data_IF_473580165332
#
_entry.id   IF_473580165332
#
_cell.length_a   1.000
_cell.length_b   1.000
_cell.length_c   1.000
_cell.angle_alpha   90.00
_cell.angle_beta   90.00
_cell.angle_gamma   90.00
#
_symmetry.space_group_name_H-M   'P 1'
#
loop_
_entity.id
_entity.type
_entity.pdbx_description
1 polymer ?
#
# COMPACT_ATOMS: atom_id res chain seq x y z
N UNK A 1 -18.09 -20.67 -12.77
CA UNK A 1 -19.53 -19.74 -12.68
C UNK A 1 -20.44 -19.87 -12.14
N UNK A 2 -20.89 -20.81 -13.30
CA UNK A 2 -22.22 -21.12 -13.95
C UNK A 2 -22.91 -20.10 -15.27
N UNK A 3 -22.34 -19.83 -15.74
CA UNK A 3 -22.19 -18.59 -16.79
C UNK A 3 -21.26 -18.14 -18.00
N UNK A 4 -21.93 -19.29 -19.19
CA UNK A 4 -20.43 -19.58 -20.53
C UNK A 4 -20.17 -18.18 -20.92
N UNK A 5 -21.10 -17.46 -20.79
CA UNK A 5 -20.91 -15.87 -21.80
C UNK A 5 -19.14 -15.04 -21.23
N UNK A 6 -18.64 -15.04 -22.55
CA UNK A 6 -17.17 -14.27 -22.49
C UNK A 6 -17.38 -13.27 -23.03
N UNK A 7 -16.68 -12.11 -22.98
CA UNK A 7 -16.41 -10.47 -23.83
C UNK A 7 -15.09 -10.69 -23.63
N UNK A 8 -14.93 -9.72 -24.85
CA UNK A 8 -13.34 -9.18 -25.33
C UNK A 8 -13.02 -7.85 -24.91
N UNK A 9 -11.63 -7.76 -24.04
CA UNK A 9 -11.49 -6.39 -23.83
C UNK A 9 -10.08 -6.38 -24.68
N UNK A 10 -9.86 -4.64 -24.66
CA UNK A 10 -8.24 -4.58 -25.55
C UNK A 10 -7.05 -5.31 -24.73
N UNK A 11 -6.42 -5.27 -24.77
CA UNK A 11 -4.83 -5.78 -23.75
C UNK A 11 -4.14 -4.71 -24.02
N UNK A 12 -3.65 -4.05 -22.99
CA UNK A 12 -2.46 -3.49 -22.48
C UNK A 12 -1.21 -3.35 -22.12
N UNK A 13 -0.46 -3.78 -22.81
CA UNK A 13 1.00 -4.77 -22.48
C UNK A 13 1.74 -3.54 -21.25
N UNK A 14 2.14 -4.14 -19.66
CA UNK A 14 2.76 -3.33 -19.06
C UNK A 14 2.26 -1.92 -19.11
N UNK A 15 0.61 -1.68 -18.90
CA UNK A 15 0.58 -0.19 -18.03
C UNK A 15 0.62 -0.05 -16.83
N UNK A 16 0.32 1.66 -16.16
CA UNK A 16 0.27 1.68 -15.39
C UNK A 16 -0.74 2.01 -14.61
N UNK A 17 -1.31 1.44 -13.85
CA UNK A 17 -2.29 1.26 -12.80
C UNK A 17 -2.62 2.36 -11.55
N UNK A 18 -3.12 3.46 -12.51
CA UNK A 18 -3.93 4.46 -11.50
C UNK A 18 -5.36 4.59 -11.33
N UNK A 19 -4.98 5.00 -9.78
CA UNK A 19 -6.49 4.85 -9.49
C UNK A 19 -6.59 6.48 -8.41
N UNK A 20 -8.25 7.37 -8.59
CA UNK A 20 -8.69 8.04 -8.39
C UNK A 20 -9.54 7.88 -6.82
N UNK A 21 -9.13 8.70 -5.79
CA UNK A 21 -9.88 8.27 -4.88
C UNK A 21 -10.75 9.37 -5.00
N UNK A 22 -12.70 8.98 -4.85
CA UNK A 22 -13.77 9.86 -4.48
C UNK A 22 -13.99 9.55 -3.44
N UNK A 23 -14.79 10.91 -3.03
CA UNK A 23 -15.81 10.72 -1.58
C UNK A 23 -17.26 11.68 -2.70
N UNK A 24 -18.62 10.94 -2.47
CA UNK A 24 -20.08 11.55 -2.55
C UNK A 24 -20.62 11.73 -1.74
N UNK A 25 -21.51 12.74 -1.67
CA UNK A 25 -22.50 12.73 -0.59
C UNK A 25 -23.92 12.81 -1.18
N UNK A 26 -24.79 12.60 0.00
CA UNK A 26 -26.58 12.79 -1.12
C UNK A 26 -27.26 13.77 -1.37
N UNK A 27 -26.24 15.01 -1.34
CA UNK A 27 -26.45 16.39 -1.85
C UNK A 27 -26.21 16.58 -3.07
N UNK A 28 -25.22 15.52 -3.77
CA UNK A 28 -25.03 15.22 -5.42
C UNK A 28 -23.85 16.61 -5.58
N UNK A 29 -22.53 16.22 -4.39
CA UNK A 29 -21.34 17.06 -5.15
C UNK A 29 -20.77 15.36 -4.88
N UNK A 30 -19.76 15.50 -5.40
CA UNK A 30 -18.72 14.47 -5.55
C UNK A 30 -17.03 14.96 -5.83
N UNK A 31 -16.41 14.77 -5.12
CA UNK A 31 -14.84 15.38 -4.72
C UNK A 31 -13.88 14.05 -5.15
N UNK A 32 -12.72 14.98 -5.75
CA UNK A 32 -11.39 13.39 -6.03
C UNK A 32 -10.39 14.16 -4.22
N UNK A 33 -9.66 12.99 -4.27
CA UNK A 33 -8.56 13.19 -3.32
C UNK A 33 -7.34 12.84 -3.93
N UNK A 34 -7.47 13.21 -5.09
CA UNK A 34 -6.05 12.78 -5.90
C UNK A 34 -5.94 11.36 -6.26
N UNK A 35 -4.68 10.91 -6.55
CA UNK A 35 -4.46 9.53 -7.44
C UNK A 35 -3.52 8.92 -6.73
N UNK A 36 -3.53 7.66 -6.94
CA UNK A 36 -2.68 6.76 -6.61
C UNK A 36 -2.30 6.31 -7.71
N UNK A 37 -0.75 6.03 -7.61
CA UNK A 37 -0.50 4.80 -8.36
C UNK A 37 -0.03 3.06 -8.10
N UNK A 38 -0.76 2.00 -7.99
CA UNK A 38 -0.42 0.60 -7.66
C UNK A 38 0.04 -0.09 -8.78
N UNK A 39 0.87 0.55 -10.05
CA UNK A 39 1.44 -0.37 -10.87
C UNK A 39 2.53 -1.54 -9.86
N UNK A 40 3.13 -1.46 -9.31
CA UNK A 40 3.97 -2.76 -8.81
C UNK A 40 2.58 -3.74 -7.33
N UNK A 41 2.75 -4.57 -8.57
CA UNK A 41 1.74 -6.41 -8.53
C UNK A 41 2.58 -7.19 -8.40
N UNK A 42 1.52 -8.38 -7.63
CA UNK A 42 2.00 -9.72 -8.28
C UNK A 42 0.46 -10.33 -8.77
N UNK A 43 0.45 -11.06 -10.04
CA UNK A 43 -0.84 -11.36 -10.23
C UNK A 43 -2.13 -10.52 -9.96
N UNK A 44 -2.21 -9.54 -10.16
CA UNK A 44 -3.05 -8.48 -10.18
C UNK A 44 -3.46 -8.00 -8.28
N UNK A 45 -2.29 -8.58 -7.48
CA UNK A 45 -2.39 -8.09 -6.21
C UNK A 45 -1.41 -6.94 -5.91
N UNK A 46 -1.67 -5.74 -5.55
CA UNK A 46 -1.08 -4.73 -5.35
C UNK A 46 -0.42 -5.08 -4.21
N UNK A 47 1.54 -4.77 -3.99
CA UNK A 47 1.96 -4.48 -3.13
C UNK A 47 2.56 -3.61 -2.42
N UNK A 48 3.08 -2.49 -3.35
CA UNK A 48 3.54 -0.83 -3.20
C UNK A 48 2.37 0.09 -4.05
N UNK A 49 2.01 0.64 -3.02
CA UNK A 49 0.70 1.86 -3.19
C UNK A 49 1.41 3.50 -2.93
N UNK A 50 1.32 4.55 -3.98
CA UNK A 50 1.92 5.70 -4.16
C UNK A 50 0.96 6.75 -4.62
N UNK A 51 1.11 7.64 -3.55
CA UNK A 51 0.18 8.78 -4.03
C UNK A 51 1.34 9.92 -3.61
N UNK A 52 1.30 10.94 -4.52
CA UNK A 52 0.17 11.18 -5.60
C UNK A 52 0.75 10.32 -6.71
N UNK A 53 0.12 9.94 -8.13
CA UNK A 53 0.60 9.07 -8.87
C UNK A 53 2.09 9.75 -9.37
N UNK A 54 2.98 8.44 -10.26
CA UNK A 54 4.30 8.80 -10.73
C UNK A 54 4.08 8.58 -12.54
N UNK A 55 3.13 9.90 -12.79
CA UNK A 55 2.92 9.90 -14.42
C UNK A 55 4.10 10.77 -14.63
N UNK A 56 3.83 11.79 -13.67
CA UNK A 56 5.09 13.28 -14.03
C UNK A 56 4.21 13.93 -15.21
N UNK A 57 2.85 13.36 -15.44
CA UNK A 57 1.70 14.88 -16.55
C UNK A 57 0.62 15.52 -15.64
N UNK A 58 0.95 16.33 -15.48
CA UNK A 58 -0.44 17.06 -14.68
C UNK A 58 -1.37 17.01 -15.41
N UNK A 59 -1.37 17.09 -16.41
CA UNK A 59 -2.10 17.43 -17.82
C UNK A 59 -3.54 15.95 -17.61
N UNK A 60 -2.78 15.16 -17.83
CA UNK A 60 -3.11 14.15 -17.65
C UNK A 60 -3.90 13.38 -16.36
N UNK A 61 -3.10 13.47 -15.40
CA UNK A 61 -3.78 13.17 -14.12
C UNK A 61 -4.63 13.83 -13.71
N UNK A 62 -5.09 15.28 -14.27
CA UNK A 62 -6.15 16.21 -14.38
C UNK A 62 -7.57 15.42 -15.40
N UNK A 63 -7.13 15.25 -15.99
CA UNK A 63 -8.09 14.44 -17.21
C UNK A 63 -8.66 13.04 -16.60
N UNK A 64 -7.56 12.58 -15.81
CA UNK A 64 -7.95 11.18 -14.87
C UNK A 64 -8.83 11.17 -13.88
N UNK A 65 -8.83 12.25 -13.32
CA UNK A 65 -9.70 12.68 -12.08
C UNK A 65 -10.71 13.42 -12.03
N UNK A 66 -11.06 14.26 -13.56
CA UNK A 66 -11.81 14.55 -14.20
C UNK A 66 -12.83 13.19 -14.79
N UNK A 67 -12.05 12.44 -15.48
CA UNK A 67 -12.88 11.22 -15.47
C UNK A 67 -13.21 10.31 -14.33
N UNK A 68 -12.88 10.13 -13.69
CA UNK A 68 -13.27 9.81 -12.04
C UNK A 68 -14.58 10.33 -12.03
N UNK A 69 -14.56 11.61 -11.51
CA UNK A 69 -15.53 12.68 -10.93
C UNK A 69 -16.86 12.38 -11.96
N UNK A 70 -16.51 12.69 -13.53
CA UNK A 70 -17.93 12.29 -14.07
C UNK A 70 -18.60 10.99 -13.82
N UNK A 71 -17.82 9.69 -14.15
CA UNK A 71 -18.07 8.84 -13.95
C UNK A 71 -19.30 8.30 -12.63
N UNK A 72 -18.58 8.91 -11.47
CA UNK A 72 -18.94 9.09 -9.81
C UNK A 72 -20.74 9.40 -10.05
N UNK A 73 -20.23 10.41 -10.52
CA UNK A 73 -21.65 11.99 -10.84
C UNK A 73 -22.84 10.95 -11.93
N UNK A 74 -22.33 10.13 -12.93
CA UNK A 74 -23.46 10.01 -13.90
C UNK A 74 -23.85 8.39 -12.95
N UNK A 75 -23.41 8.24 -11.74
CA UNK A 75 -24.25 6.93 -11.53
C UNK A 75 -24.77 7.27 -9.81
N UNK A 76 -24.79 8.62 -9.78
CA UNK A 76 -25.00 9.25 -8.46
C UNK A 76 -24.32 8.78 -7.23
N UNK A 77 -22.98 8.53 -7.33
CA UNK A 77 -22.19 7.40 -6.43
C UNK A 77 -22.31 8.31 -4.62
N UNK A 78 -22.43 7.84 -3.82
CA UNK A 78 -22.45 8.12 -2.45
C UNK A 78 -21.25 7.31 -1.81
N UNK A 79 -20.94 8.16 -0.78
CA UNK A 79 -19.64 7.25 0.44
C UNK A 79 -18.26 7.65 -0.51
N UNK A 80 -17.04 6.92 0.26
CA UNK A 80 -15.85 6.45 -0.24
C UNK A 80 -15.73 5.50 -1.64
N UNK A 81 -14.95 6.11 -2.37
CA UNK A 81 -14.98 4.61 -3.53
C UNK A 81 -13.63 5.38 -4.19
N UNK A 82 -12.99 4.68 -5.12
CA UNK A 82 -11.83 4.46 -5.72
C UNK A 82 -12.36 4.37 -7.41
N UNK A 83 -12.07 5.22 -8.41
CA UNK A 83 -12.21 4.64 -9.87
C UNK A 83 -10.62 4.11 -10.40
N UNK A 84 -10.76 3.15 -10.62
CA UNK A 84 -9.73 2.54 -11.68
C UNK A 84 -9.02 2.54 -12.88
N UNK A 85 -8.19 2.95 -13.05
CA UNK A 85 -7.70 3.38 -14.71
C UNK A 85 -6.67 2.44 -15.18
N UNK A 86 -6.62 1.67 -16.26
CA UNK A 86 -5.22 1.28 -16.80
C UNK A 86 -4.20 2.81 -17.76
N UNK A 87 -3.36 3.14 -17.46
CA UNK A 87 -2.83 4.30 -18.19
C UNK A 87 -1.59 3.57 -18.89
N UNK A 88 -1.22 3.98 -20.14
CA UNK A 88 -0.16 3.91 -21.73
C UNK A 88 -0.40 4.96 -22.26
N UNK A 89 1.48 5.39 -22.20
CA UNK A 89 1.62 6.63 -22.61
C UNK A 89 1.07 7.69 -22.15
N UNK A 90 0.11 8.40 -22.81
CA UNK A 90 -1.14 9.61 -22.68
C UNK A 90 -2.23 9.31 -23.38
N UNK A 91 -2.55 7.42 -22.80
CA UNK A 91 -3.82 7.50 -22.99
C UNK A 91 -4.18 6.75 -21.89
N UNK A 92 -5.97 6.82 -21.47
CA UNK A 92 -6.19 6.23 -20.24
C UNK A 92 -7.24 5.43 -20.43
N UNK A 93 -7.54 4.27 -19.52
CA UNK A 93 -8.69 3.31 -20.69
C UNK A 93 -9.05 3.20 -18.51
N UNK A 94 -10.42 3.37 -17.97
CA UNK A 94 -11.41 3.10 -17.16
C UNK A 94 -11.63 1.71 -16.84
N UNK A 95 -11.03 0.86 -15.78
CA UNK A 95 -10.98 -0.33 -15.25
C UNK A 95 -12.10 -0.82 -14.63
N UNK A 96 -12.08 -0.09 -13.42
CA UNK A 96 -13.53 -0.43 -12.21
C UNK A 96 -13.79 0.47 -11.35
N UNK A 97 -14.89 0.40 -11.06
CA UNK A 97 -14.96 1.26 -9.74
C UNK A 97 -15.18 0.57 -8.39
N UNK A 98 -14.43 0.69 -7.39
CA UNK A 98 -14.34 -0.30 -6.13
C UNK A 98 -15.60 1.00 -5.24
N UNK A 99 -16.37 0.20 -4.97
CA UNK A 99 -17.46 0.60 -4.06
C UNK A 99 -17.14 0.56 -3.06
N UNK A 100 -16.41 0.46 -2.36
CA UNK A 100 -15.93 0.64 -0.56
C UNK A 100 -14.32 1.22 -0.07
N UNK A 101 -14.20 1.27 0.81
CA UNK A 101 -13.08 1.78 1.05
C UNK A 101 -11.76 1.04 0.78
N UNK A 102 -10.88 0.98 0.48
CA UNK A 102 -9.32 0.02 0.31
C UNK A 102 -8.41 0.38 0.84
N UNK A 103 -7.46 -1.02 0.68
CA UNK A 103 -6.50 -1.62 1.75
C UNK A 103 -5.73 0.41 1.72
N UNK A 104 -5.18 0.62 0.71
CA UNK A 104 -4.23 2.13 0.17
C UNK A 104 -4.82 3.15 0.09
N UNK A 105 -5.78 2.95 0.94
CA UNK A 105 -6.01 4.68 1.51
C UNK A 105 -5.56 5.03 1.98
N UNK A 106 -4.78 5.04 2.62
CA UNK A 106 -3.71 5.47 4.19
C UNK A 106 -2.77 6.43 3.02
N UNK A 107 -2.34 6.38 1.82
CA UNK A 107 -1.61 6.85 1.23
C UNK A 107 -1.74 8.47 1.28
N UNK A 108 -3.19 8.21 0.83
CA UNK A 108 -3.92 9.36 0.22
C UNK A 108 -4.08 10.55 1.09
N UNK A 109 -4.58 9.92 2.41
CA UNK A 109 -4.42 10.05 3.72
C UNK A 109 -3.63 11.19 4.32
N UNK A 110 -2.53 10.25 4.05
CA UNK A 110 -1.16 11.11 4.37
C UNK A 110 -1.00 12.07 3.85
N UNK A 111 -1.11 12.13 2.52
CA UNK A 111 -0.66 13.41 1.65
C UNK A 111 -1.85 14.31 1.52
N UNK A 112 -3.36 14.11 2.20
CA UNK A 112 -4.75 14.96 2.18
C UNK A 112 -5.00 15.66 3.16
N UNK A 113 -4.52 14.88 4.40
CA UNK A 113 -4.64 15.06 6.04
C UNK A 113 -6.11 14.63 5.67
N UNK A 114 -6.79 14.58 4.98
CA UNK A 114 -8.26 13.86 4.93
C UNK A 114 -8.80 12.80 6.32
N UNK A 115 -9.17 12.56 6.83
CA UNK A 115 -9.83 11.18 7.46
C UNK A 115 -10.77 10.65 6.28
N UNK A 116 -9.95 9.86 6.05
CA UNK A 116 -11.50 9.37 4.84
C UNK A 116 -12.07 8.05 5.29
N UNK A 117 -11.70 7.24 6.94
CA UNK A 117 -12.85 6.56 7.55
C UNK A 117 -14.19 7.77 8.05
N UNK A 118 -13.55 8.68 8.61
CA UNK A 118 -14.14 9.66 9.21
C UNK A 118 -15.44 10.64 8.70
N UNK A 119 -15.13 10.45 6.68
CA UNK A 119 -15.84 11.17 6.18
C UNK A 119 -16.60 10.30 5.63
N UNK A 120 -16.24 8.72 5.35
CA UNK A 120 -17.83 8.19 5.59
C UNK A 120 -18.69 7.81 6.40
N UNK A 121 -17.83 7.72 7.61
CA UNK A 121 -19.33 7.72 9.08
C UNK A 121 -19.93 8.91 8.95
N UNK A 122 -19.85 10.19 8.67
CA UNK A 122 -20.22 11.59 8.68
C UNK A 122 -21.50 11.46 7.39
N UNK A 123 -21.03 11.01 5.97
CA UNK A 123 -22.12 10.87 5.34
C UNK A 123 -22.76 10.16 4.91
N UNK A 124 -22.58 8.59 5.89
CA UNK A 124 -23.57 7.73 6.15
C UNK A 124 -24.25 8.54 7.36
N UNK A 125 -24.02 9.58 8.22
CA UNK A 125 -24.89 10.04 8.83
C UNK A 125 -25.95 11.18 8.02
N UNK A 126 -25.57 11.24 6.84
CA UNK A 126 -26.81 12.48 6.36
C UNK A 126 -25.98 13.72 6.39
N UNK A 127 -24.40 13.63 6.44
CA UNK A 127 -23.95 15.17 6.50
C UNK A 127 -23.75 15.68 4.96
N UNK A 128 -23.45 16.22 4.90
CA UNK A 128 -22.50 16.69 3.63
C UNK A 128 -20.71 16.66 3.74
N UNK A 129 -20.18 16.61 2.32
CA UNK A 129 -19.25 16.63 2.68
C UNK A 129 -18.62 17.40 3.59
N UNK A 130 -16.93 16.77 3.99
CA UNK A 130 -16.31 17.44 4.84
C UNK A 130 -15.58 18.42 4.64
N UNK A 131 -15.45 18.36 3.36
CA UNK A 131 -14.13 19.44 2.61
C UNK A 131 -15.26 19.69 1.20
N UNK A 132 -14.54 20.65 0.59
CA UNK A 132 -14.62 21.04 -0.82
C UNK A 132 -13.45 20.95 -1.57
N UNK A 133 -13.51 20.61 -3.02
CA UNK A 133 -12.98 20.38 -4.28
C UNK A 133 -11.71 21.55 -3.72
N UNK A 134 -11.73 22.94 -4.03
CA UNK A 134 -11.09 23.75 -3.34
C UNK A 134 -9.88 23.27 -1.89
N UNK A 135 -10.57 23.01 -1.40
CA UNK A 135 -9.85 22.97 0.09
C UNK A 135 -9.09 21.24 -0.23
N UNK A 136 -9.06 21.27 -1.01
CA UNK A 136 -8.19 19.67 -0.95
C UNK A 136 -6.43 20.05 -1.57
N UNK A 137 -5.98 19.96 -0.97
CA UNK A 137 -4.31 20.42 -0.68
C UNK A 137 -3.75 18.98 -1.00
N UNK A 138 -3.12 18.80 -1.63
CA UNK A 138 -1.76 17.52 -2.29
C UNK A 138 -0.52 17.87 -1.49
N UNK A 139 0.07 17.06 -0.72
CA UNK A 139 1.72 17.55 -0.36
C UNK A 139 2.36 16.31 -0.31
N UNK A 140 3.97 16.59 -0.49
CA UNK A 140 4.03 15.68 -0.71
C UNK A 140 4.51 14.11 -1.60
N UNK A 141 4.99 13.44 -0.83
CA UNK A 141 4.83 12.26 -1.53
C UNK A 141 4.38 10.96 0.11
N UNK A 142 3.62 10.14 -0.50
CA UNK A 142 3.09 9.05 0.60
C UNK A 142 3.48 7.61 -0.01
N UNK A 143 3.92 6.47 0.39
CA UNK A 143 4.44 5.29 0.11
C UNK A 143 4.00 4.20 1.14
N UNK A 144 2.90 3.42 0.51
CA UNK A 144 2.32 1.88 1.57
C UNK A 144 3.11 0.54 1.09
N UNK A 145 3.35 0.13 2.03
CA UNK A 145 4.07 -1.51 1.55
C UNK A 145 3.33 -2.02 2.64
N UNK A 146 2.78 -3.57 1.85
CA UNK A 146 1.85 -4.04 2.75
C UNK A 146 2.86 -5.60 3.14
N UNK A 147 2.76 -5.51 4.47
CA UNK A 147 3.50 -6.51 5.16
C UNK A 147 2.99 -7.72 5.17
N UNK A 148 2.82 -8.91 4.69
CA UNK A 148 2.43 -9.88 4.51
C UNK A 148 3.64 -10.97 5.14
N UNK A 149 2.98 -11.99 6.01
CA UNK A 149 2.84 -13.13 5.91
C UNK A 149 3.34 -13.89 5.25
N UNK A 150 4.43 -13.39 4.43
CA UNK A 150 4.91 -14.97 3.14
C UNK A 150 6.04 -14.71 2.95
N UNK A 151 6.36 -16.18 1.99
CA UNK A 151 8.08 -16.20 1.92
C UNK A 151 7.91 -15.98 0.21
N UNK A 152 8.64 -14.78 0.06
CA UNK A 152 8.68 -14.30 -1.25
C UNK A 152 9.83 -15.10 -2.53
N UNK A 153 10.77 -15.72 -1.33
CA UNK A 153 11.07 -16.61 -2.43
C UNK A 153 10.64 -18.05 -3.03
N UNK A 154 9.85 -18.25 -2.18
CA UNK A 154 8.92 -19.77 -2.67
C UNK A 154 7.47 -19.37 -2.93
N UNK A 155 7.34 -18.21 -3.98
CA UNK A 155 6.25 -17.56 -4.70
C UNK A 155 5.35 -16.91 -3.78
N UNK A 156 5.71 -16.63 -2.91
CA UNK A 156 4.67 -15.57 -2.05
C UNK A 156 3.73 -16.99 -1.27
N UNK A 157 4.32 -17.63 -1.34
CA UNK A 157 2.93 -18.50 -0.38
C UNK A 157 2.86 -17.99 1.10
N UNK A 158 1.52 -17.95 1.64
CA UNK A 158 1.27 -17.49 2.70
C UNK A 158 1.91 -18.51 4.12
N UNK A 159 2.04 -17.82 5.14
CA UNK A 159 2.81 -18.64 6.24
C UNK A 159 1.80 -18.60 7.61
N UNK A 160 0.88 -19.77 6.49
CA UNK A 160 -0.87 -19.75 7.50
C UNK A 160 -0.47 -20.64 8.85
N UNK A 161 -0.68 -20.27 9.93
CA UNK A 161 -0.69 -21.04 11.09
C UNK A 161 0.93 -20.60 11.79
N UNK A 162 1.35 -19.84 10.95
CA UNK A 162 3.05 -19.62 12.31
C UNK A 162 2.40 -18.38 13.41
N UNK A 163 2.97 -18.41 14.26
CA UNK A 163 2.97 -17.39 15.29
C UNK A 163 3.85 -16.38 15.20
N UNK A 164 3.61 -15.04 15.28
CA UNK A 164 4.30 -14.19 15.78
C UNK A 164 4.59 -14.35 16.98
N UNK A 165 6.20 -14.00 17.16
CA UNK A 165 7.15 -14.18 18.54
C UNK A 165 7.54 -13.10 19.03
N UNK A 166 8.17 -12.49 18.02
CA UNK A 166 8.39 -10.83 18.29
C UNK A 166 8.01 -10.27 16.93
N UNK A 167 7.65 -8.78 18.15
CA UNK A 167 6.63 -7.66 16.95
C UNK A 167 7.24 -6.57 17.60
N UNK A 168 8.09 -5.96 16.92
CA UNK A 168 8.78 -4.59 17.25
C UNK A 168 8.60 -3.68 15.38
N UNK A 169 8.00 -2.37 15.83
CA UNK A 169 7.31 -1.63 14.37
C UNK A 169 8.32 -0.60 14.58
N UNK A 170 8.75 0.59 13.57
CA UNK A 170 9.49 1.22 13.50
C UNK A 170 8.51 2.38 13.56
N UNK A 171 9.05 3.48 13.87
CA UNK A 171 7.87 4.75 14.24
C UNK A 171 8.63 6.15 13.97
N UNK A 172 8.05 7.36 14.37
CA UNK A 172 8.64 8.66 14.22
C UNK A 172 7.46 9.27 12.98
N UNK A 173 8.20 10.37 12.90
CA UNK A 173 7.69 11.77 12.12
C UNK A 173 8.02 10.69 10.66
N UNK A 174 6.31 11.42 9.99
CA UNK A 174 6.13 10.25 8.69
C UNK A 174 5.96 8.92 8.57
N UNK A 175 5.96 8.08 9.62
CA UNK A 175 5.57 7.15 9.80
C UNK A 175 4.39 6.67 10.75
N UNK A 176 3.13 5.74 9.79
CA UNK A 176 2.08 5.15 10.03
C UNK A 176 1.76 4.11 9.85
N UNK A 177 1.51 3.01 10.43
CA UNK A 177 1.15 1.64 10.55
C UNK A 177 -0.50 1.34 11.28
N UNK A 178 -1.05 0.54 10.00
CA UNK A 178 -2.31 0.20 10.28
C UNK A 178 -2.07 -1.24 9.82
N UNK A 179 -2.61 -2.25 11.37
CA UNK A 179 -2.22 -3.39 11.36
C UNK A 179 -2.81 -4.30 12.69
N UNK A 180 -2.85 -5.45 12.59
CA UNK A 180 -3.53 -6.61 13.42
C UNK A 180 -2.48 -7.67 14.43
N UNK A 181 -1.11 -7.31 13.63
CA UNK A 181 -0.29 -8.13 14.56
C UNK A 181 0.88 -7.29 15.52
N UNK A 182 0.77 -8.94 16.61
CA UNK A 182 1.54 -8.45 17.92
C UNK A 182 2.22 -9.81 18.47
N UNK A 183 2.76 -9.35 19.25
CA UNK A 183 3.25 -10.97 19.79
C UNK A 183 2.27 -11.84 20.00
N UNK A 184 2.43 -13.32 19.72
CA UNK A 184 1.46 -14.29 19.55
C UNK A 184 0.36 -14.09 19.09
N UNK A 185 0.22 -13.36 17.81
CA UNK A 185 -0.71 -13.31 17.08
C UNK A 185 -0.55 -14.65 16.47
N UNK A 186 -1.51 -15.50 15.43
CA UNK A 186 -1.28 -16.62 15.12
C UNK A 186 -1.76 -16.19 13.61
N UNK A 187 -0.99 -16.73 12.21
CA UNK A 187 -1.66 -16.14 10.98
C UNK A 187 -2.53 -16.73 10.76
N UNK A 188 -3.70 -16.47 10.23
CA UNK A 188 -4.74 -16.85 9.86
C UNK A 188 -4.95 -17.87 8.55
N UNK A 189 -5.96 -18.72 8.34
CA UNK A 189 -5.30 -19.84 7.36
C UNK A 189 -6.51 -18.94 6.26
N UNK A 190 -7.61 -18.30 7.31
CA UNK A 190 -9.37 -18.27 6.44
C UNK A 190 -9.12 -16.58 5.74
N UNK A 191 -8.14 -16.21 6.00
CA UNK A 191 -7.82 -14.41 6.32
C UNK A 191 -6.71 -13.95 5.47
N UNK A 192 -6.69 -12.94 4.41
CA UNK A 192 -4.94 -12.42 3.96
C UNK A 192 -4.29 -12.48 5.32
N UNK A 193 -2.96 -13.08 4.01
CA UNK A 193 -2.13 -12.75 5.36
C UNK A 193 -1.29 -11.12 6.04
N UNK A 194 -1.92 -10.62 5.33
CA UNK A 194 -1.69 -8.98 5.83
C UNK A 194 -1.66 -8.92 7.22
N UNK A 195 0.15 -8.64 7.82
CA UNK A 195 0.01 -8.27 9.33
C UNK A 195 0.22 -6.17 9.53
N UNK A 196 0.48 -5.83 8.59
CA UNK A 196 0.29 -4.62 8.94
C UNK A 196 1.13 -3.86 7.46
N UNK A 197 0.29 -2.40 6.96
CA UNK A 197 0.55 -1.70 6.28
C UNK A 197 1.55 -0.77 7.05
N UNK A 198 2.67 -0.81 6.04
CA UNK A 198 4.03 0.23 6.62
C UNK A 198 3.40 1.68 5.93
N UNK A 199 3.14 2.40 6.24
CA UNK A 199 3.02 3.51 5.36
C UNK A 199 3.74 5.25 5.74
N UNK A 200 4.98 5.21 4.33
CA UNK A 200 5.55 6.46 4.92
C UNK A 200 5.12 7.85 4.38
N UNK A 201 5.71 9.03 4.64
CA UNK A 201 5.20 10.18 4.01
C UNK A 201 6.56 10.99 3.80
N UNK A 202 6.76 11.71 2.93
CA UNK A 202 8.30 12.38 2.78
C UNK A 202 7.57 13.83 1.97
N UNK A 203 8.69 15.03 2.15
CA UNK A 203 7.88 16.41 1.07
C UNK A 203 8.40 16.31 -0.49
N UNK A 204 9.20 15.49 -0.42
CA UNK A 204 9.72 15.10 -1.91
C UNK A 204 9.91 13.36 -2.19
N UNK A 205 9.62 13.16 -2.83
CA UNK A 205 9.60 11.72 -3.36
C UNK A 205 10.72 10.53 -2.65
N UNK A 206 12.19 11.58 -3.09
CA UNK A 206 12.99 10.87 -2.03
C UNK A 206 13.21 10.73 -0.46
N UNK A 207 12.83 11.99 -0.02
CA UNK A 207 12.66 11.41 1.87
C UNK A 207 11.65 10.76 1.61
N UNK A 208 10.45 10.27 1.04
CA UNK A 208 9.62 9.12 1.20
C UNK A 208 10.06 7.71 1.19
N UNK A 209 11.21 8.22 0.23
CA UNK A 209 12.16 6.17 -0.26
C UNK A 209 12.61 6.15 0.66
N UNK A 210 13.94 7.01 1.35
CA UNK A 210 14.72 7.16 2.41
C UNK A 210 13.98 7.01 3.93
N UNK A 211 12.74 7.28 3.85
CA UNK A 211 11.80 6.94 4.99
C UNK A 211 11.42 5.76 5.13
N UNK A 212 11.08 5.36 4.21
CA UNK A 212 10.29 3.64 3.45
C UNK A 212 11.78 2.61 4.26
N UNK A 213 13.15 3.06 3.69
CA UNK A 213 13.78 2.24 3.84
C UNK A 213 14.24 2.34 5.01
N UNK A 214 14.38 3.43 5.91
CA UNK A 214 14.94 3.39 7.37
C UNK A 214 13.84 2.54 8.07
N UNK A 215 12.49 3.01 7.96
CA UNK A 215 11.32 2.12 8.03
C UNK A 215 11.31 0.56 8.41
N UNK A 216 11.30 -0.21 7.19
CA UNK A 216 11.95 -1.20 7.03
C UNK A 216 12.92 -1.84 7.25
N UNK A 217 14.05 -1.45 7.43
CA UNK A 217 15.22 -1.50 8.61
C UNK A 217 14.89 -1.57 10.02
N UNK A 218 14.32 -0.45 10.49
CA UNK A 218 13.74 -0.95 11.93
C UNK A 218 13.00 -1.77 12.09
N UNK A 219 12.23 -2.87 10.89
CA UNK A 219 11.05 -3.22 11.51
C UNK A 219 11.40 -5.19 11.88
N UNK A 220 11.19 -5.69 13.20
CA UNK A 220 11.31 -6.85 13.79
C UNK A 220 10.28 -7.52 13.67
N UNK A 221 9.93 -8.55 12.80
CA UNK A 221 9.08 -9.36 12.89
C UNK A 221 9.54 -10.74 12.77
N UNK A 222 9.61 -11.70 14.05
CA UNK A 222 10.11 -13.15 14.28
C UNK A 222 9.00 -13.94 14.49
N UNK A 223 9.33 -15.57 13.67
CA UNK A 223 7.92 -16.63 13.71
C UNK A 223 7.61 -16.77 12.00
N UNK A 224 6.48 -15.87 10.91
CA UNK A 224 6.60 -16.30 10.13
C UNK A 224 7.94 -15.66 9.28
N UNK A 225 7.74 -15.83 7.86
CA UNK A 225 8.52 -14.99 6.69
C UNK A 225 7.86 -14.26 6.47
N UNK A 226 8.10 -12.94 5.82
CA UNK A 226 7.55 -11.86 5.57
C UNK A 226 7.98 -11.58 4.17
N UNK A 227 7.56 -10.30 3.74
CA UNK A 227 7.69 -9.61 2.78
C UNK A 227 8.65 -8.47 2.92
N UNK A 228 9.14 -8.16 3.77
CA UNK A 228 9.92 -7.05 4.67
C UNK A 228 11.14 -7.41 3.86
N UNK A 229 12.03 -8.41 3.60
CA UNK A 229 13.33 -8.72 3.01
C UNK A 229 13.41 -8.21 1.46
N UNK A 230 11.78 -8.38 0.75
CA UNK A 230 11.73 -8.12 -1.02
C UNK A 230 11.92 -6.77 -0.60
N UNK A 231 10.87 -5.98 -0.28
CA UNK A 231 10.88 -4.68 -0.07
C UNK A 231 12.15 -3.77 0.19
N UNK A 232 12.76 -4.34 0.96
CA UNK A 232 14.23 -3.66 0.86
C UNK A 232 15.00 -3.79 -0.18
N UNK A 233 14.98 -4.95 -1.36
CA UNK A 233 15.05 -4.91 -2.70
C UNK A 233 14.95 -4.14 -3.28
N UNK A 234 13.46 -3.80 -3.38
CA UNK A 234 12.70 -2.40 -4.33
C UNK A 234 12.97 -1.36 -4.13
N UNK A 235 13.09 -0.62 -2.86
CA UNK A 235 13.57 0.21 -2.28
C UNK A 235 15.24 0.40 -2.56
N UNK A 236 15.87 0.02 -2.62
CA UNK A 236 16.95 0.22 -3.67
C UNK A 236 17.33 -0.05 -4.99
N UNK A 237 16.10 -0.67 -5.36
CA UNK A 237 16.36 -0.38 -7.00
C UNK A 237 16.05 0.62 -7.68
N UNK A 238 17.43 1.24 -8.61
CA UNK A 238 17.33 2.12 -9.34
C UNK A 238 16.23 2.07 -10.33
N UNK A 239 15.40 1.94 -11.18
CA UNK A 239 13.77 2.31 -11.31
C UNK A 239 12.75 2.71 -10.38
N UNK A 240 12.73 1.93 -9.35
CA UNK A 240 11.55 2.22 -8.26
C UNK A 240 11.85 3.36 -8.13
N UNK A 241 13.27 3.94 -7.36
CA UNK A 241 14.03 5.22 -7.20
C UNK A 241 13.64 6.41 -8.22
N UNK A 242 13.76 6.21 -9.60
CA UNK A 242 13.37 7.13 -10.45
C UNK A 242 11.43 6.94 -10.74
N UNK A 243 10.98 6.44 -9.93
CA UNK A 243 9.66 6.60 -10.43
C UNK A 243 9.37 5.36 -12.00
N UNK A 244 10.04 5.01 -12.43
CA UNK A 244 10.09 4.07 -13.74
C UNK A 244 9.57 2.42 -13.17
N UNK A 245 8.16 2.67 -13.01
CA UNK A 245 7.87 1.33 -12.83
C UNK A 245 6.15 1.03 -13.43
N UNK A 246 5.87 -0.16 -13.88
CA UNK A 246 4.52 -0.37 -14.59
C UNK A 246 4.28 -1.57 -13.89
N UNK A 247 2.96 -1.93 -14.69
CA UNK A 247 2.56 -3.51 -14.27
C UNK A 247 3.20 -4.93 -14.56
N UNK A 248 4.04 -4.73 -15.34
CA UNK A 248 5.30 -5.59 -15.67
C UNK A 248 7.11 -5.55 -14.51
N UNK A 249 6.29 -4.48 -13.63
CA UNK A 249 8.01 -4.09 -12.80
C UNK A 249 8.25 -5.58 -12.39
N UNK A 250 7.79 -6.16 -11.71
CA UNK A 250 8.34 -7.68 -10.94
C UNK A 250 8.73 -8.68 -11.79
N UNK A 251 8.28 -8.79 -13.37
CA UNK A 251 8.41 -9.75 -14.46
C UNK A 251 10.15 -9.22 -14.92
N UNK A 252 9.98 -7.56 -15.19
CA UNK A 252 11.15 -7.67 -15.74
C UNK A 252 12.38 -7.05 -14.74
N UNK A 253 12.39 -7.39 -13.12
CA UNK A 253 13.40 -6.96 -12.00
C UNK A 253 13.10 -8.37 -11.31
N UNK A 254 13.93 -9.84 -12.00
CA UNK A 254 14.06 -10.84 -11.12
C UNK A 254 15.04 -11.41 -10.15
N UNK A 255 15.61 -10.05 -10.64
CA UNK A 255 16.78 -10.12 -9.23
C UNK A 255 16.58 -9.80 -8.00
N UNK A 256 15.25 -9.11 -7.94
CA UNK A 256 14.74 -8.41 -6.16
C UNK A 256 14.36 -9.91 -5.86
N UNK A 257 13.87 -10.79 -6.37
CA UNK A 257 13.86 -12.32 -5.24
C UNK A 257 15.20 -12.64 -5.27
N UNK A 258 16.57 -12.46 -5.21
CA UNK A 258 17.64 -12.86 -5.53
C UNK A 258 18.81 -12.49 -3.91
N UNK A 259 17.96 -12.21 -3.26
CA UNK A 259 18.62 -11.23 -1.67
C UNK A 259 19.11 -12.71 -1.38
N UNK A 260 20.36 -12.73 0.04
CA UNK A 260 20.20 -12.94 1.16
C UNK A 260 19.72 -13.27 2.09
N UNK A 261 18.60 -14.42 2.68
CA UNK A 261 18.46 -14.48 3.39
C UNK A 261 19.37 -14.42 4.81
N UNK A 262 19.98 -13.15 5.12
CA UNK A 262 20.84 -13.30 6.08
C UNK A 262 19.97 -13.42 7.54
N UNK A 263 20.12 -13.92 8.09
CA UNK A 263 19.62 -13.86 9.96
C UNK A 263 20.22 -13.01 10.32
N UNK A 264 19.01 -11.90 9.99
CA UNK A 264 19.01 -10.22 10.40
C UNK A 264 20.42 -10.55 11.91
N UNK A 265 21.48 -9.74 11.56
CA UNK A 265 22.39 -9.79 12.99
C UNK A 265 20.93 -9.52 14.21
N UNK A 266 19.93 -8.48 13.87
CA UNK A 266 19.11 -8.70 15.29
C UNK A 266 18.38 -9.78 15.86
N UNK A 267 17.94 -10.79 14.57
CA UNK A 267 17.57 -11.93 15.11
C UNK A 267 18.90 -13.21 15.78
N UNK A 268 20.08 -12.66 15.23
CA UNK A 268 21.19 -13.31 16.22
C UNK A 268 21.27 -12.55 17.32
N UNK A 269 21.51 -11.45 17.59
CA UNK A 269 20.92 -10.77 19.33
C UNK A 269 19.91 -10.86 19.55
N UNK A 270 18.40 -11.16 18.88
CA UNK A 270 17.56 -11.52 19.64
C UNK A 270 17.59 -13.31 20.26
N UNK A 271 17.99 -13.72 19.38
CA UNK A 271 18.14 -15.39 20.05
C UNK A 271 18.93 -15.45 21.27
N UNK A 272 19.89 -14.39 20.80
CA UNK A 272 21.14 -14.67 21.96
C UNK A 272 20.51 -14.07 23.45
N UNK A 273 19.78 -12.82 23.54
CA UNK A 273 18.98 -11.89 24.34
C UNK A 273 18.01 -13.25 24.47
N UNK A 274 17.57 -14.35 24.14
CA UNK A 274 16.11 -14.97 24.21
C UNK A 274 17.12 -16.58 25.25
N UNK A 275 18.22 -16.49 24.42
CA UNK A 275 18.66 -17.78 25.41
C UNK A 275 19.23 -17.15 26.66
N UNK A 276 19.60 -16.00 27.12
CA UNK A 276 20.73 -15.54 28.06
C UNK A 276 18.81 -15.30 29.05
N UNK A 277 18.40 -14.86 28.28
CA UNK A 277 16.54 -14.94 29.73
C UNK A 277 16.03 -16.27 30.26
N UNK A 278 16.27 -16.86 28.92
CA UNK A 278 16.13 -18.92 29.20
C UNK A 278 17.14 -19.36 29.99
N UNK A 279 18.35 -19.13 30.31
CA UNK A 279 19.32 -19.38 30.90
C UNK A 279 19.30 -19.20 32.50
N UNK A 280 18.55 -17.94 32.56
CA UNK A 280 18.39 -17.17 33.70
C UNK A 280 19.11 -16.19 34.33
N UNK A 281 19.86 -15.82 33.48
CA UNK A 281 20.94 -14.17 33.75
C UNK A 281 20.10 -12.96 34.07
N UNK A 282 20.77 -13.40 36.09
CA UNK A 282 20.19 -12.50 36.18
C UNK A 282 21.33 -10.56 36.15
N UNK A 283 21.03 -9.95 35.19
CA UNK A 283 21.94 -8.76 35.00
C UNK A 283 22.41 -7.85 36.25
N UNK A 284 21.88 -8.34 37.30
CA UNK A 284 22.01 -7.67 38.71
C UNK A 284 22.32 -8.13 39.26
N UNK A 285 22.41 -9.11 39.37
CA UNK A 285 23.06 -10.33 40.24
C UNK A 285 24.45 -9.99 40.64
N UNK A 286 24.60 -8.93 41.36
CA UNK A 286 25.66 -8.48 41.46
C UNK A 286 26.03 -8.69 43.30
#
# INVERSE_FOLDING_TARGET
FGDPRVYLEKYLPNPKHIEVQILGDEYGNVIHLGTRDCSIQRRHQKLVEIAPDMLNDEKLTSQICEAAIKAAKKVGYINAGTVEFLVKGKEFYFLEINTRLQVEHTVTEMITGVDIVRAQLEIAAGNPLPITQENVILRGHAIEMRINAEDPKNNFLPESGKKVLVYYSPGGFGVRLDGCAYPGYVVPQAYDSLLVKLTVYGLTWEEAVERLKRALNGFIIIGPKTTIPFYLQIVDDPDFRAGNFDTGYLETHPHLLNYKEEEQEVSKIARLIAEIHHRGFNPYAI
#
